data_IF_595533141582
#
_entry.id   IF_595533141582
#
_cell.length_a   1.000
_cell.length_b   1.000
_cell.length_c   1.000
_cell.angle_alpha   90.00
_cell.angle_beta   90.00
_cell.angle_gamma   90.00
#
_symmetry.space_group_name_H-M   'P 1'
#
loop_
_entity.id
_entity.type
_entity.pdbx_description
1 polymer ?
#
# COMPACT_ATOMS: atom_id res chain seq x y z
N UNK A 1 -18.95 9.81 2.58
CA UNK A 1 -18.94 11.32 3.23
C UNK A 1 -17.70 11.86 3.14
N UNK A 2 -17.21 13.02 2.65
CA UNK A 2 -15.93 13.37 2.50
C UNK A 2 -15.72 13.95 4.40
N UNK A 3 -14.35 13.93 5.23
CA UNK A 3 -14.02 13.42 6.44
C UNK A 3 -13.43 14.98 6.45
N UNK A 4 -13.50 15.85 5.62
CA UNK A 4 -12.72 17.27 5.35
C UNK A 4 -13.38 18.24 4.88
N UNK A 5 -13.36 20.03 5.35
CA UNK A 5 -13.99 20.14 4.09
C UNK A 5 -14.08 20.51 2.69
N UNK A 6 -14.98 20.76 1.99
CA UNK A 6 -14.99 20.48 0.70
C UNK A 6 -14.88 21.30 -0.14
N UNK A 7 -14.29 23.03 0.38
CA UNK A 7 -13.47 24.15 0.28
C UNK A 7 -11.80 23.56 0.06
N UNK A 8 -11.37 22.26 0.76
CA UNK A 8 -10.34 21.49 0.56
C UNK A 8 -10.18 20.28 0.08
N UNK A 9 -11.33 20.64 -0.43
CA UNK A 9 -10.97 18.92 -1.60
C UNK A 9 -11.28 19.37 -3.15
N UNK A 10 -10.30 18.67 -3.87
CA UNK A 10 -10.39 18.93 -5.61
C UNK A 10 -10.60 17.58 -6.14
N UNK A 11 -11.87 17.83 -6.43
CA UNK A 11 -12.19 16.21 -7.46
C UNK A 11 -10.88 16.49 -8.76
N UNK A 12 -10.06 15.71 -8.74
CA UNK A 12 -9.31 15.53 -10.09
C UNK A 12 -9.12 14.31 -10.45
N UNK A 13 -8.40 13.76 -11.73
CA UNK A 13 -8.28 12.17 -12.10
C UNK A 13 -6.45 12.37 -11.96
N UNK A 14 -6.49 11.49 -11.86
CA UNK A 14 -4.56 11.52 -11.23
C UNK A 14 -3.95 10.73 -11.85
N UNK A 15 -4.60 10.61 -13.71
CA UNK A 15 -3.87 10.02 -14.69
C UNK A 15 -3.45 11.45 -15.37
N UNK A 16 -4.05 12.80 -15.16
CA UNK A 16 -3.56 13.45 -15.49
C UNK A 16 -2.44 13.98 -15.03
N UNK A 17 -1.58 15.17 -15.35
CA UNK A 17 -0.82 16.01 -15.02
C UNK A 17 -1.57 17.59 -13.55
N UNK A 18 -1.36 17.01 -11.97
CA UNK A 18 -2.31 17.51 -11.31
C UNK A 18 -0.86 19.07 -11.03
N UNK A 19 -1.42 19.95 -11.53
CA UNK A 19 -0.58 21.59 -11.18
C UNK A 19 -1.47 22.61 -10.04
N UNK A 20 -0.89 22.84 -9.18
CA UNK A 20 -1.37 23.93 -8.22
C UNK A 20 -0.54 24.84 -7.81
N UNK A 21 -0.79 26.02 -7.89
CA UNK A 21 -0.18 27.35 -7.72
C UNK A 21 0.43 27.27 -6.09
N UNK A 22 0.59 26.48 -5.71
CA UNK A 22 1.36 26.23 -3.93
C UNK A 22 1.87 25.24 -3.86
N UNK A 23 2.63 25.18 -2.92
CA UNK A 23 3.50 23.87 -2.45
C UNK A 23 2.95 23.72 -0.58
N UNK A 24 3.34 22.51 -0.14
CA UNK A 24 3.11 21.86 0.69
C UNK A 24 4.01 21.11 1.73
N UNK A 25 4.21 21.39 2.78
CA UNK A 25 5.59 20.58 3.68
C UNK A 25 4.99 19.40 3.74
N UNK A 26 4.22 18.92 3.46
CA UNK A 26 4.07 17.12 3.33
C UNK A 26 2.92 16.69 2.13
N UNK A 27 3.39 16.18 1.46
CA UNK A 27 2.57 15.48 0.45
C UNK A 27 2.42 14.20 0.60
N UNK A 28 1.04 13.51 1.30
CA UNK A 28 0.60 11.84 0.65
C UNK A 28 -0.12 11.49 0.30
N UNK A 29 0.20 10.37 0.00
CA UNK A 29 -0.75 9.56 -0.96
C UNK A 29 -0.11 7.52 -0.77
N UNK A 30 -1.06 7.46 0.08
CA UNK A 30 -1.13 6.06 0.56
C UNK A 30 -2.13 5.21 -0.56
N UNK A 31 -1.86 3.88 -0.78
CA UNK A 31 -2.37 3.01 -1.74
C UNK A 31 -3.77 3.51 -2.37
N UNK A 32 -2.58 4.45 -3.64
CA UNK A 32 -3.16 4.94 -4.47
C UNK A 32 -2.59 4.16 -6.23
N UNK A 33 -1.53 4.46 -6.11
CA UNK A 33 -0.66 4.80 -7.07
C UNK A 33 -0.98 3.04 -8.30
N UNK A 34 -1.65 1.92 -7.49
CA UNK A 34 -1.57 0.21 -7.80
C UNK A 34 -2.74 0.54 -8.73
N UNK A 35 -3.89 1.42 -8.29
CA UNK A 35 -5.01 1.85 -8.96
C UNK A 35 -5.15 2.83 -10.65
N UNK A 36 -3.54 3.25 -10.82
CA UNK A 36 -3.54 3.70 -11.95
C UNK A 36 -2.74 2.88 -12.87
N UNK A 37 -3.22 2.63 -13.82
CA UNK A 37 -2.10 2.41 -14.73
C UNK A 37 -0.82 2.39 -14.90
N UNK A 38 -0.16 1.50 -15.24
CA UNK A 38 1.43 1.87 -15.25
C UNK A 38 2.14 3.10 -16.25
N UNK A 39 2.12 3.23 -17.17
CA UNK A 39 1.83 4.13 -18.17
C UNK A 39 1.79 5.46 -17.30
N UNK A 40 0.81 5.67 -16.56
CA UNK A 40 0.52 7.24 -15.60
C UNK A 40 1.85 6.89 -14.34
N UNK A 41 2.10 6.27 -14.19
CA UNK A 41 3.07 5.90 -12.94
C UNK A 41 4.22 7.37 -13.15
N UNK A 42 4.98 7.77 -13.96
CA UNK A 42 6.06 8.48 -14.21
C UNK A 42 5.09 10.22 -13.68
N UNK A 43 3.55 9.93 -14.33
CA UNK A 43 2.95 11.63 -14.38
C UNK A 43 2.59 11.90 -12.99
N UNK A 44 1.78 10.47 -12.51
CA UNK A 44 1.65 10.53 -10.95
C UNK A 44 2.97 11.56 -10.03
N UNK A 45 3.79 10.54 -10.23
CA UNK A 45 4.97 10.99 -9.45
C UNK A 45 5.31 12.14 -9.65
N UNK A 46 5.33 12.78 -10.61
CA UNK A 46 5.64 13.90 -11.20
C UNK A 46 4.34 14.83 -10.68
N UNK A 47 3.39 14.88 -10.43
CA UNK A 47 1.78 15.85 -10.06
C UNK A 47 2.46 15.71 -8.36
N UNK A 48 3.11 14.53 -7.52
CA UNK A 48 3.25 14.60 -6.07
C UNK A 48 4.67 15.57 -5.63
N UNK A 49 5.55 15.27 -6.68
CA UNK A 49 7.26 15.82 -6.14
C UNK A 49 7.10 17.37 -6.73
N UNK A 50 6.21 17.39 -8.03
CA UNK A 50 5.90 19.67 -7.70
C UNK A 50 4.87 19.97 -6.71
N UNK A 51 4.31 19.44 -5.80
CA UNK A 51 3.81 20.17 -4.66
C UNK A 51 4.35 20.00 -3.26
N UNK A 52 5.29 19.46 -3.24
CA UNK A 52 6.34 19.60 -1.92
C UNK A 52 7.52 18.50 -2.05
N UNK A 53 8.47 19.13 -0.82
CA UNK A 53 9.61 18.47 -0.74
C UNK A 53 10.07 17.31 -0.13
N UNK A 54 8.64 17.03 0.60
CA UNK A 54 8.74 15.66 1.52
C UNK A 54 7.44 14.81 0.73
N UNK A 55 7.17 13.49 0.45
CA UNK A 55 6.19 12.77 -0.37
C UNK A 55 6.20 11.67 0.79
N UNK A 56 5.25 11.33 1.45
CA UNK A 56 5.21 10.17 2.03
C UNK A 56 3.66 8.95 1.03
N UNK A 57 4.39 7.73 0.92
CA UNK A 57 3.96 7.44 0.04
C UNK A 57 3.65 5.76 0.41
N UNK A 58 2.74 5.18 -0.19
CA UNK A 58 2.63 3.45 -0.17
C UNK A 58 1.98 3.31 -1.53
N UNK A 59 2.53 2.21 -1.58
CA UNK A 59 1.70 1.21 -3.36
C UNK A 59 1.76 -0.06 -3.14
N UNK A 60 0.70 -1.02 -3.35
CA UNK A 60 0.81 -2.18 -3.10
C UNK A 60 1.75 -3.01 -3.66
N UNK A 61 2.42 -3.88 -3.25
CA UNK A 61 3.26 -5.00 -4.26
C UNK A 61 2.75 -5.78 -4.39
N UNK A 62 3.40 -6.47 -6.18
CA UNK A 62 3.23 -7.35 -6.90
C UNK A 62 1.95 -8.48 -6.01
N UNK A 63 1.51 -9.12 -6.36
CA UNK A 63 0.30 -10.07 -5.92
C UNK A 63 -0.38 -10.05 -4.36
N UNK A 64 -0.49 -8.68 -3.98
CA UNK A 64 -0.90 -7.79 -3.08
C UNK A 64 -2.42 -8.42 -2.63
N UNK A 65 -2.84 -8.11 -4.28
CA UNK A 65 -4.43 -7.81 -4.34
C UNK A 65 -5.39 -7.02 -3.73
N UNK A 66 -6.43 -6.49 -4.10
CA UNK A 66 -7.43 -5.63 -4.02
C UNK A 66 -8.44 -5.07 -4.57
N UNK A 67 -9.12 -4.14 -4.76
CA UNK A 67 -10.16 -3.38 -5.77
C UNK A 67 -9.15 -3.18 -6.88
N UNK A 68 -9.66 -3.56 -7.82
CA UNK A 68 -9.31 -2.87 -8.94
C UNK A 68 -7.29 -2.21 -9.02
N UNK A 69 -6.53 -3.51 -8.70
CA UNK A 69 -5.13 -3.59 -8.57
C UNK A 69 -4.59 -3.43 -10.07
N UNK A 70 -4.29 -2.58 -10.57
CA UNK A 70 -3.59 -2.65 -12.04
C UNK A 70 -2.29 -2.77 -12.09
N UNK A 71 -1.58 -1.96 -11.10
CA UNK A 71 0.13 -1.50 -11.37
C UNK A 71 -0.06 -1.56 -9.88
N UNK A 72 0.40 -3.35 -9.68
CA UNK A 72 1.07 -3.59 -8.42
C UNK A 72 2.54 -3.67 -8.74
N UNK A 73 3.54 -2.97 -7.69
CA UNK A 73 5.16 -2.94 -8.19
C UNK A 73 5.50 -2.64 -7.09
N UNK A 74 7.13 -3.36 -7.24
CA UNK A 74 8.05 -3.74 -6.21
C UNK A 74 8.49 -1.68 -5.59
N UNK A 75 8.36 -1.85 -4.33
CA UNK A 75 9.35 -0.07 -3.88
C UNK A 75 10.37 0.01 -4.92
N UNK A 76 11.10 -0.69 -5.56
CA UNK A 76 12.53 -0.45 -6.19
C UNK A 76 12.12 0.27 -7.21
N UNK A 77 11.01 -0.17 -8.00
CA UNK A 77 10.46 0.16 -8.96
C UNK A 77 10.04 2.19 -8.72
N UNK A 78 9.16 2.15 -7.73
CA UNK A 78 8.84 3.85 -7.66
C UNK A 78 10.09 4.34 -6.91
N UNK A 79 11.40 3.61 -6.23
CA UNK A 79 12.41 4.65 -5.69
C UNK A 79 12.98 5.02 -6.90
N UNK A 80 12.69 3.84 -8.27
CA UNK A 80 14.10 4.79 -9.33
C UNK A 80 12.86 5.89 -10.03
N UNK A 81 11.81 5.77 -9.96
CA UNK A 81 10.92 6.86 -10.81
C UNK A 81 11.21 8.43 -9.90
N UNK A 82 11.29 8.16 -8.63
CA UNK A 82 11.59 9.09 -7.40
C UNK A 82 12.85 9.87 -7.63
N UNK A 83 14.51 8.66 -7.91
CA UNK A 83 15.63 9.22 -7.88
C UNK A 83 15.96 10.10 -9.12
N UNK A 84 15.04 9.65 -10.27
CA UNK A 84 14.84 10.88 -11.42
C UNK A 84 14.58 11.83 -11.62
N UNK A 85 13.77 11.82 -10.51
CA UNK A 85 13.43 13.71 -10.35
C UNK A 85 14.38 14.00 -9.00
N UNK A 86 15.21 13.86 -8.25
CA UNK A 86 15.93 14.27 -7.34
C UNK A 86 15.63 13.59 -5.89
N UNK A 87 14.62 12.73 -6.02
CA UNK A 87 14.05 12.76 -4.28
C UNK A 87 14.98 10.70 -3.87
N UNK A 88 15.30 11.09 -2.54
CA UNK A 88 15.98 9.48 -1.66
C UNK A 88 15.16 8.77 -1.06
N UNK A 89 14.91 7.69 -1.09
CA UNK A 89 13.65 7.25 -0.17
C UNK A 89 14.66 7.31 1.09
N UNK A 90 13.38 7.02 2.21
CA UNK A 90 14.18 7.01 3.48
C UNK A 90 12.72 5.97 4.13
N UNK A 91 13.62 4.73 4.90
CA UNK A 91 12.39 3.72 5.27
C UNK A 91 12.72 4.06 7.11
N UNK A 92 12.22 5.00 6.89
CA UNK A 92 11.84 5.27 8.51
C UNK A 92 11.11 5.04 9.53
N UNK A 93 10.07 4.64 8.79
CA UNK A 93 8.39 4.45 9.66
C UNK A 93 7.53 3.15 9.52
N UNK A 94 8.43 1.84 8.57
CA UNK A 94 8.17 0.87 8.54
C UNK A 94 8.76 0.14 10.02
N UNK A 95 10.15 0.78 10.01
CA UNK A 95 10.85 0.50 11.32
C UNK A 95 10.06 0.17 12.61
N UNK A 96 9.33 1.18 12.56
CA UNK A 96 8.16 1.42 14.12
C UNK A 96 7.35 0.80 13.99
N UNK A 97 6.28 1.04 13.04
CA UNK A 97 4.93 0.24 12.79
C UNK A 97 4.88 -1.19 12.33
N UNK A 98 5.63 -1.79 11.98
CA UNK A 98 6.02 -3.09 11.35
C UNK A 98 4.76 -3.81 12.07
N UNK A 99 5.09 -3.69 13.34
CA UNK A 99 4.46 -4.60 14.68
C UNK A 99 3.18 -3.99 15.07
N UNK A 100 2.63 -3.21 14.75
CA UNK A 100 1.68 -2.08 15.62
C UNK A 100 0.40 -2.72 15.16
N UNK A 101 -0.61 -3.06 16.00
CA UNK A 101 -1.93 -3.93 15.25
C UNK A 101 -2.74 -2.66 15.04
N UNK A 102 -2.66 -1.67 15.19
CA UNK A 102 -3.11 0.02 14.92
C UNK A 102 -3.06 0.24 13.37
N UNK A 103 -1.95 -0.18 13.26
CA UNK A 103 -1.58 0.16 11.58
C UNK A 103 -2.17 -1.15 10.98
N UNK A 104 -2.80 -1.18 9.30
CA UNK A 104 -2.94 -2.03 8.81
C UNK A 104 -1.86 -2.42 7.90
N UNK A 105 -1.51 -4.06 8.01
CA UNK A 105 -0.28 -4.78 7.38
C UNK A 105 0.28 -3.94 6.02
N UNK A 106 -0.73 -3.80 5.70
CA UNK A 106 -0.45 -3.39 4.03
C UNK A 106 0.05 -2.11 3.72
N UNK A 107 -0.43 -1.14 4.71
CA UNK A 107 -0.09 0.14 5.20
C UNK A 107 1.86 0.36 6.01
N UNK A 108 1.68 -1.05 7.00
CA UNK A 108 3.32 -1.27 7.23
C UNK A 108 4.41 -1.70 6.76
N UNK A 109 4.13 -2.50 5.91
CA UNK A 109 4.92 -2.81 4.71
C UNK A 109 5.25 -2.33 3.62
N UNK A 110 4.57 -0.98 2.56
CA UNK A 110 4.37 -0.60 1.65
C UNK A 110 4.87 1.18 1.99
N UNK A 111 4.68 1.38 3.18
CA UNK A 111 4.95 2.96 3.32
C UNK A 111 6.35 3.21 3.53
N UNK A 112 6.47 4.59 2.75
CA UNK A 112 8.06 5.14 2.39
C UNK A 112 7.69 6.34 2.56
N UNK A 113 9.05 6.95 3.08
CA UNK A 113 9.01 8.75 2.76
C UNK A 113 10.24 8.80 1.56
N UNK A 114 9.63 9.56 0.51
CA UNK A 114 10.61 10.41 -0.21
C UNK A 114 10.82 11.58 0.21
N UNK A 115 12.12 12.48 -0.06
CA UNK A 115 12.67 13.33 0.53
C UNK A 115 13.66 13.86 -0.82
N UNK A 116 13.07 15.21 -0.95
CA UNK A 116 14.35 15.58 -2.30
C UNK A 116 15.67 15.67 -1.44
N UNK A 117 16.44 15.09 -1.77
CA UNK A 117 17.87 15.03 -1.90
C UNK A 117 18.94 15.92 -0.94
N UNK A 118 18.51 17.11 -2.04
CA UNK A 118 19.54 18.51 -1.80
C UNK A 118 18.59 19.35 -0.91
N UNK A 119 17.38 18.90 -0.15
CA UNK A 119 16.81 19.41 0.92
C UNK A 119 17.14 19.08 2.27
N UNK A 120 17.94 17.84 2.06
CA UNK A 120 17.77 16.96 3.16
C UNK A 120 18.87 17.33 4.31
N UNK A 121 19.71 17.75 3.80
CA UNK A 121 20.81 18.80 4.81
C UNK A 121 19.94 19.46 6.29
N UNK A 122 18.33 20.10 5.38
CA UNK A 122 17.65 21.27 6.24
C UNK A 122 16.99 20.38 7.62
N UNK A 123 17.00 18.66 7.42
CA UNK A 123 16.10 18.23 8.43
C UNK A 123 17.10 16.84 8.46
N UNK A 124 17.93 17.33 9.70
CA UNK A 124 19.01 16.40 10.29
C UNK A 124 18.13 14.72 10.51
N UNK A 125 17.16 15.08 11.28
CA UNK A 125 16.78 13.75 11.61
C UNK A 125 16.30 12.55 10.35
N UNK A 126 15.77 13.01 9.00
CA UNK A 126 15.81 12.72 7.93
C UNK A 126 17.19 12.25 7.97
N UNK A 127 17.84 13.12 7.26
CA UNK A 127 19.35 13.05 7.15
C UNK A 127 19.97 11.36 7.76
N UNK A 128 20.00 11.39 9.39
CA UNK A 128 20.35 10.53 9.79
C UNK A 128 19.27 9.14 9.85
N UNK A 129 18.17 8.83 9.54
CA UNK A 129 17.51 7.76 8.75
C UNK A 129 17.68 7.70 7.20
N UNK A 130 18.14 8.62 6.57
CA UNK A 130 18.09 8.47 5.21
C UNK A 130 20.07 7.40 5.44
N UNK A 131 20.46 7.57 6.14
CA UNK A 131 22.24 7.23 6.56
C UNK A 131 21.68 5.32 6.70
N UNK A 132 20.56 5.47 7.48
CA UNK A 132 19.90 3.71 8.38
C UNK A 132 19.57 3.07 7.25
N UNK A 133 19.02 3.96 5.78
CA UNK A 133 17.90 3.00 5.33
C UNK A 133 19.19 2.20 4.15
N UNK A 134 18.65 1.12 3.96
CA UNK A 134 19.08 -0.08 3.57
C UNK A 134 18.18 0.29 1.94
N UNK A 135 19.24 0.89 0.96
CA UNK A 135 18.16 0.74 -0.53
C UNK A 135 18.32 -0.50 -1.15
N UNK A 136 18.78 -1.69 -0.53
CA UNK A 136 19.14 -3.21 -0.98
C UNK A 136 17.73 -3.89 -0.49
N UNK A 137 17.42 -3.56 0.77
CA UNK A 137 16.07 -4.31 1.69
C UNK A 137 15.11 -3.53 1.10
N UNK A 138 14.68 -2.47 0.73
CA UNK A 138 13.18 -2.21 0.73
C UNK A 138 12.11 -2.59 0.04
N UNK A 139 12.16 -3.77 -0.58
CA UNK A 139 11.35 -4.96 -1.20
C UNK A 139 11.64 -6.01 0.04
N UNK A 140 10.39 -5.93 1.11
CA UNK A 140 10.17 -6.60 2.15
C UNK A 140 8.89 -6.97 1.99
N UNK A 141 8.48 -8.27 2.81
CA UNK A 141 6.65 -8.61 2.52
C UNK A 141 6.59 -8.97 4.03
N UNK A 142 5.46 -8.42 4.89
CA UNK A 142 5.01 -8.42 5.54
C UNK A 142 4.37 -9.80 5.93
N UNK A 143 4.49 -10.59 7.26
CA UNK A 143 4.40 -11.83 7.03
C UNK A 143 2.63 -12.27 7.34
N UNK A 144 1.76 -11.50 7.81
CA UNK A 144 0.50 -11.20 7.57
C UNK A 144 -0.24 -11.32 6.17
N UNK A 145 0.76 -10.81 5.00
CA UNK A 145 0.40 -10.95 3.63
C UNK A 145 1.00 -12.63 2.98
N UNK A 146 2.28 -12.73 3.46
CA UNK A 146 2.61 -13.90 3.41
C UNK A 146 1.88 -15.38 3.64
N UNK A 147 1.27 -15.00 5.01
CA UNK A 147 0.98 -16.45 5.80
C UNK A 147 -0.81 -15.54 4.76
N UNK A 148 -1.45 -14.81 4.63
CA UNK A 148 -2.22 -15.13 4.52
C UNK A 148 -2.94 -15.68 2.73
N UNK A 149 -1.60 -15.39 1.98
CA UNK A 149 -1.66 -16.32 0.90
C UNK A 149 -1.62 -17.59 0.87
N UNK A 150 -0.70 -18.31 1.97
CA UNK A 150 -0.23 -19.73 1.90
C UNK A 150 -1.80 -20.24 2.21
N UNK A 151 -2.34 -19.62 3.19
CA UNK A 151 -3.75 -20.40 3.72
C UNK A 151 -4.88 -20.06 2.70
N UNK A 152 -5.28 -19.15 1.73
CA UNK A 152 -5.74 -19.15 0.40
C UNK A 152 -5.34 -20.28 -0.49
N UNK A 153 -4.13 -20.10 -0.81
CA UNK A 153 -4.01 -21.17 -1.70
C UNK A 153 -4.22 -22.63 -0.94
N UNK A 154 -3.76 -23.21 0.19
CA UNK A 154 -4.17 -24.23 1.05
C UNK A 154 -5.43 -24.65 0.99
N UNK A 155 -6.23 -23.68 0.95
CA UNK A 155 -7.92 -23.78 1.20
C UNK A 155 -8.49 -23.88 -0.24
N UNK A 156 -8.14 -23.08 -1.52
CA UNK A 156 -8.17 -23.72 -2.62
C UNK A 156 -7.59 -25.22 -2.93
N UNK A 157 -6.53 -25.46 -3.17
CA UNK A 157 -5.78 -26.89 -2.52
C UNK A 157 -6.82 -28.05 -2.22
N UNK A 158 -7.41 -27.61 -1.11
CA UNK A 158 -8.69 -28.37 -0.24
C UNK A 158 -9.99 -28.38 -1.23
N UNK A 159 -10.15 -26.99 -1.39
CA UNK A 159 -11.49 -27.18 -2.30
C UNK A 159 -11.51 -27.53 -3.41
N UNK A 160 -10.01 -27.58 -4.52
CA UNK A 160 -10.34 -28.77 -5.63
C UNK A 160 -9.97 -30.11 -5.42
N UNK A 161 -9.33 -30.64 -4.09
CA UNK A 161 -9.50 -31.40 -3.84
C UNK A 161 -11.32 -32.23 -3.28
N UNK A 162 -12.13 -31.58 -3.27
CA UNK A 162 -13.27 -31.60 -2.60
C UNK A 162 -13.92 -31.92 -3.97
N UNK A 163 -13.44 -30.96 -5.33
CA UNK A 163 -14.86 -31.49 -6.77
C UNK A 163 -14.57 -32.77 -7.08
N UNK A 164 -13.84 -33.40 -6.87
CA UNK A 164 -13.30 -34.96 -6.68
C UNK A 164 -14.17 -35.86 -5.91
N UNK A 165 -14.35 -35.64 -4.86
CA UNK A 165 -15.58 -36.38 -4.16
C UNK A 165 -16.84 -36.36 -4.26
N UNK A 166 -17.95 -37.22 -3.65
CA UNK A 166 -18.88 -37.85 -4.02
C UNK A 166 -19.94 -36.61 -3.67
N UNK A 167 -20.78 -35.98 -4.05
CA UNK A 167 -21.89 -34.55 -3.34
C UNK A 167 -22.12 -34.86 -1.93
N UNK A 168 -22.55 -35.82 -1.38
CA UNK A 168 -22.90 -36.30 -0.03
C UNK A 168 -21.53 -35.49 1.13
N UNK A 169 -20.06 -35.36 0.56
CA UNK A 169 -19.32 -34.76 1.35
C UNK A 169 -19.01 -33.64 0.80
N UNK A 170 -19.18 -32.85 -0.32
CA UNK A 170 -19.39 -31.88 -0.28
C UNK A 170 -20.12 -31.00 0.21
N UNK A 171 -21.08 -31.85 0.28
CA UNK A 171 -22.66 -31.17 1.41
C UNK A 171 -22.19 -30.85 2.78
N UNK A 172 -21.46 -31.86 3.42
CA UNK A 172 -21.35 -31.50 4.70
C UNK A 172 -20.10 -30.54 4.87
N UNK A 173 -19.18 -30.20 4.28
CA UNK A 173 -18.29 -29.23 4.66
C UNK A 173 -18.41 -27.83 4.25
N UNK A 174 -19.59 -27.84 3.31
CA UNK A 174 -20.02 -26.48 2.97
C UNK A 174 -21.09 -25.73 3.82
N UNK A 175 -21.52 -26.46 4.74
CA UNK A 175 -22.11 -26.63 6.27
C UNK A 175 -21.01 -24.95 7.06
N UNK A 176 -19.72 -25.90 7.14
CA UNK A 176 -18.24 -25.47 7.73
C UNK A 176 -18.24 -23.65 7.34
N UNK A 177 -17.81 -23.86 6.07
CA UNK A 177 -17.33 -22.79 5.05
C UNK A 177 -18.44 -21.70 5.13
N UNK A 178 -20.06 -21.87 5.07
CA UNK A 178 -20.82 -20.85 5.26
C UNK A 178 -21.10 -20.35 6.51
N UNK A 179 -20.53 -20.64 7.57
CA UNK A 179 -20.65 -20.46 9.26
C UNK A 179 -19.31 -19.86 9.31
N UNK A 180 -18.35 -19.46 8.54
CA UNK A 180 -16.63 -18.64 8.81
C UNK A 180 -17.09 -17.50 7.74
N UNK A 181 -17.37 -17.62 6.86
CA UNK A 181 -18.16 -16.82 5.91
C UNK A 181 -18.59 -15.48 7.07
N UNK A 182 -20.08 -15.80 7.38
CA UNK A 182 -20.75 -15.33 8.09
C UNK A 182 -20.22 -14.84 9.47
N UNK A 183 -19.12 -15.41 9.93
CA UNK A 183 -18.86 -14.72 11.01
C UNK A 183 -17.57 -13.58 10.65
N UNK A 184 -17.00 -13.88 10.16
CA UNK A 184 -16.36 -12.51 8.99
C UNK A 184 -17.14 -11.33 8.71
N UNK A 185 -18.10 -11.87 8.18
CA UNK A 185 -19.17 -10.68 7.87
C UNK A 185 -19.79 -9.87 8.92
N UNK A 186 -19.98 -10.90 9.89
CA UNK A 186 -20.29 -10.32 11.55
C UNK A 186 -19.54 -9.88 12.37
N UNK A 187 -18.09 -10.08 12.26
CA UNK A 187 -16.68 -9.29 12.72
C UNK A 187 -16.70 -7.62 12.64
N UNK A 188 -16.70 -7.79 10.69
CA UNK A 188 -17.18 -6.72 10.12
C UNK A 188 -18.31 -5.60 10.26
N UNK A 189 -19.18 -5.74 10.98
CA UNK A 189 -20.51 -4.95 10.82
C UNK A 189 -20.70 -4.60 12.32
N UNK A 190 -19.74 -5.25 13.10
CA UNK A 190 -20.18 -4.79 15.29
C UNK A 190 -19.27 -3.40 15.17
N UNK A 191 -19.15 -2.82 15.36
CA UNK A 191 -18.82 -1.41 15.70
C UNK A 191 -18.05 -1.84 17.34
N UNK A 192 -16.92 -1.30 16.71
CA UNK A 192 -15.21 -1.00 17.90
C UNK A 192 -16.03 -0.35 18.98
N UNK A 193 -15.85 -0.90 20.06
CA UNK A 193 -16.17 -0.45 20.91
C UNK A 193 -15.05 0.53 21.68
#
# INVERSE_FOLDING_TARGET
>A
MLQIPVEDFLKFDLQKPLRLDRQFDLVVSLEVAEHLPSQCAETFTDSLVSLGEIVLFSAAIPFQGGTHHVNEQWPDYWVKIFQERGYVAIDCIRKRVWQNPNVEWWYAQNILLFVKENCLENYPALKAEFEKTNPSQLSIVHPEHFTGKSRSEEELKRLSSISNRPLREVLSCLLGLTKNALKRRVAKTLPKN
#
